data_IF_310494647863
#
_entry.id   IF_310494647863
#
_cell.length_a   1.000
_cell.length_b   1.000
_cell.length_c   1.000
_cell.angle_alpha   90.00
_cell.angle_beta   90.00
_cell.angle_gamma   90.00
#
_symmetry.space_group_name_H-M   'P 1'
#
loop_
_entity.id
_entity.type
_entity.pdbx_description
1 polymer ?
#
# COMPACT_ATOMS: atom_id res chain seq x y z
N UNK A 1 -19.79 -3.47 30.52
CA UNK A 1 -20.60 -2.70 30.15
C UNK A 1 -20.30 -1.34 30.71
N UNK A 2 -19.58 -0.47 29.55
CA UNK A 2 -19.21 0.76 29.45
C UNK A 2 -19.53 1.11 28.11
N UNK A 3 -20.89 2.04 27.39
CA UNK A 3 -21.08 2.21 26.43
C UNK A 3 -19.76 3.17 25.53
N UNK A 4 -19.76 2.90 24.38
CA UNK A 4 -19.12 4.08 23.50
C UNK A 4 -20.09 4.36 22.57
N UNK A 5 -20.87 5.64 23.04
CA UNK A 5 -21.70 6.77 22.49
C UNK A 5 -20.70 7.35 21.71
N UNK A 6 -20.71 8.26 21.21
CA UNK A 6 -20.18 9.66 20.42
C UNK A 6 -19.14 10.06 19.66
N UNK A 7 -19.46 8.99 18.48
CA UNK A 7 -18.78 9.91 17.68
C UNK A 7 -19.30 9.97 16.20
N UNK A 8 -20.88 10.39 15.84
CA UNK A 8 -21.49 9.68 14.73
C UNK A 8 -20.53 11.47 13.95
N UNK A 9 -20.58 11.06 12.84
CA UNK A 9 -20.05 12.29 12.10
C UNK A 9 -19.24 12.66 11.58
N UNK A 10 -19.04 11.96 9.89
CA UNK A 10 -17.98 12.18 8.43
C UNK A 10 -17.48 10.96 8.56
N UNK A 11 -18.10 10.24 7.74
CA UNK A 11 -17.64 8.88 7.29
C UNK A 11 -18.02 7.68 7.83
N UNK A 12 -18.78 6.50 8.16
CA UNK A 12 -18.11 5.25 8.59
C UNK A 12 -16.53 4.80 8.22
N UNK A 13 -16.36 4.42 9.24
CA UNK A 13 -14.21 4.20 8.64
C UNK A 13 -15.06 3.33 7.98
N UNK A 14 -15.48 2.04 7.90
CA UNK A 14 -15.75 0.81 6.98
C UNK A 14 -16.45 0.96 6.07
N UNK A 15 -16.87 2.31 5.86
CA UNK A 15 -17.33 2.43 4.14
C UNK A 15 -16.37 2.55 2.87
N UNK A 16 -15.25 3.71 3.20
CA UNK A 16 -14.40 4.04 2.61
C UNK A 16 -13.38 2.89 2.56
N UNK A 17 -13.06 2.53 3.84
CA UNK A 17 -12.14 1.22 3.44
C UNK A 17 -12.93 0.05 2.37
N UNK A 18 -14.25 -0.18 2.82
CA UNK A 18 -14.59 -1.30 2.13
C UNK A 18 -14.93 -1.20 0.69
N UNK A 19 -15.53 0.38 0.04
CA UNK A 19 -15.47 0.92 -0.95
C UNK A 19 -14.18 0.57 -1.88
N UNK A 20 -12.95 1.00 -1.33
CA UNK A 20 -11.33 1.14 -1.99
C UNK A 20 -11.41 -0.42 -1.95
N UNK A 21 -11.35 -1.17 -1.06
CA UNK A 21 -10.95 -2.76 -1.16
C UNK A 21 -11.99 -3.30 -2.31
N UNK A 22 -13.17 -2.82 -2.68
CA UNK A 22 -14.44 -3.04 -4.24
C UNK A 22 -13.58 -2.69 -4.82
N UNK A 23 -12.83 -1.72 -5.19
CA UNK A 23 -11.61 -1.31 -6.43
C UNK A 23 -10.70 -1.99 -6.80
N UNK A 24 -9.69 -2.39 -5.51
CA UNK A 24 -8.75 -2.75 -5.37
C UNK A 24 -9.11 -4.48 -6.40
N UNK A 25 -8.66 -4.78 -7.48
CA UNK A 25 -8.94 -5.96 -8.34
C UNK A 25 -8.65 -6.95 -7.12
N UNK A 26 -9.10 -8.34 -7.48
CA UNK A 26 -9.00 -9.59 -6.65
C UNK A 26 -7.15 -9.57 -5.83
N UNK A 27 -6.56 -8.99 -6.26
CA UNK A 27 -4.90 -9.19 -5.83
C UNK A 27 -4.88 -9.47 -4.67
N UNK A 28 -5.64 -8.24 -3.42
CA UNK A 28 -5.56 -8.23 -2.76
C UNK A 28 -6.55 -8.51 -1.29
N UNK A 29 -7.64 -8.69 -2.02
CA UNK A 29 -8.63 -9.89 -0.96
C UNK A 29 -8.17 -11.46 -0.99
N UNK A 30 -8.65 -12.27 -0.29
CA UNK A 30 -8.65 -13.68 -0.33
C UNK A 30 -9.10 -14.52 -1.88
N UNK A 31 -8.24 -15.06 -2.44
CA UNK A 31 -8.66 -15.46 -3.95
C UNK A 31 -10.21 -15.69 -3.98
N UNK A 32 -10.74 -15.82 -4.65
CA UNK A 32 -12.54 -15.86 -4.90
C UNK A 32 -12.29 -17.26 -4.32
N UNK A 33 -13.71 -17.94 -3.62
CA UNK A 33 -13.92 -19.25 -3.18
C UNK A 33 -13.85 -19.96 -4.43
N UNK A 34 -13.01 -21.05 -5.07
CA UNK A 34 -12.87 -21.52 -6.10
C UNK A 34 -11.39 -21.68 -7.17
N UNK A 35 -10.87 -20.33 -6.45
CA UNK A 35 -9.42 -20.56 -7.29
C UNK A 35 -8.43 -21.27 -6.42
N UNK A 36 -7.45 -21.69 -7.46
CA UNK A 36 -6.53 -22.62 -6.77
C UNK A 36 -5.87 -21.93 -6.58
N UNK A 37 -4.93 -21.19 -5.19
CA UNK A 37 -4.02 -20.59 -5.15
C UNK A 37 -2.69 -20.65 -5.37
N UNK A 38 -2.05 -20.32 -6.10
CA UNK A 38 -0.88 -20.58 -6.85
C UNK A 38 -0.39 -20.60 -5.92
N UNK A 39 0.51 -22.28 -6.25
CA UNK A 39 1.63 -23.63 -5.79
C UNK A 39 3.13 -22.60 -6.15
N UNK A 40 3.32 -22.04 -5.35
CA UNK A 40 4.79 -21.66 -5.54
C UNK A 40 5.96 -22.61 -4.83
N UNK A 41 5.47 -23.83 -4.36
CA UNK A 41 6.34 -24.51 -3.43
C UNK A 41 7.59 -25.04 -4.39
N UNK A 42 7.86 -25.71 -5.55
CA UNK A 42 8.51 -25.99 -6.42
C UNK A 42 9.63 -25.31 -6.54
N UNK A 43 8.93 -24.08 -6.92
CA UNK A 43 9.58 -22.90 -7.44
C UNK A 43 11.11 -22.09 -5.88
N UNK A 44 10.11 -22.10 -4.75
CA UNK A 44 10.60 -21.51 -3.37
C UNK A 44 11.40 -22.76 -3.58
N UNK A 45 11.85 -24.19 -3.37
CA UNK A 45 12.59 -24.96 -3.25
C UNK A 45 14.11 -24.85 -4.86
N UNK A 46 13.18 -24.81 -5.56
CA UNK A 46 14.54 -24.33 -6.48
C UNK A 46 15.42 -22.90 -6.54
N UNK A 47 14.08 -22.19 -5.59
CA UNK A 47 15.59 -20.24 -5.58
C UNK A 47 16.28 -21.09 -4.31
N UNK A 48 15.67 -21.92 -3.35
CA UNK A 48 16.63 -22.38 -2.10
C UNK A 48 17.58 -22.45 -2.12
N UNK A 49 17.47 -23.08 -3.80
CA UNK A 49 19.11 -24.06 -3.96
C UNK A 49 19.63 -23.42 -4.98
N UNK A 50 19.09 -21.88 -5.32
CA UNK A 50 20.24 -20.91 -6.19
C UNK A 50 19.64 -21.13 -7.85
N UNK A 51 18.74 -21.81 -8.40
CA UNK A 51 18.43 -22.46 -9.54
C UNK A 51 17.89 -21.52 -10.09
N UNK A 52 18.32 -20.84 -11.39
CA UNK A 52 18.25 -19.70 -11.57
C UNK A 52 16.45 -19.68 -13.17
N UNK A 53 16.60 -20.86 -13.45
CA UNK A 53 15.29 -21.23 -13.78
C UNK A 53 14.14 -21.02 -13.39
N UNK A 54 14.00 -21.34 -11.51
CA UNK A 54 13.05 -21.44 -10.82
C UNK A 54 13.15 -19.96 -10.36
N UNK A 55 14.33 -19.32 -10.28
CA UNK A 55 14.36 -17.64 -9.79
C UNK A 55 13.83 -16.23 -11.16
N UNK A 56 13.76 -17.05 -12.53
CA UNK A 56 13.08 -17.00 -13.38
C UNK A 56 11.77 -16.83 -13.48
N UNK A 57 11.09 -18.31 -13.47
CA UNK A 57 10.13 -18.48 -12.80
C UNK A 57 8.89 -17.41 -12.16
N UNK A 58 9.55 -17.44 -10.74
CA UNK A 58 9.00 -16.78 -9.49
C UNK A 58 9.24 -15.25 -10.19
N UNK A 59 10.06 -14.54 -10.55
CA UNK A 59 10.13 -13.06 -11.46
C UNK A 59 8.80 -13.26 -12.46
N UNK A 60 8.72 -14.13 -13.41
CA UNK A 60 7.58 -13.74 -14.37
C UNK A 60 5.95 -13.62 -13.44
N UNK A 61 6.26 -14.74 -12.42
CA UNK A 61 4.81 -14.94 -12.11
C UNK A 61 4.54 -13.75 -10.83
N UNK A 62 5.45 -12.93 -10.61
CA UNK A 62 5.20 -12.15 -8.93
C UNK A 62 5.66 -11.04 -10.02
N UNK A 63 6.56 -10.34 -10.79
CA UNK A 63 6.84 -8.82 -11.13
C UNK A 63 5.68 -8.32 -11.37
N UNK A 64 4.68 -8.38 -12.15
CA UNK A 64 3.59 -7.54 -12.66
C UNK A 64 2.85 -7.50 -10.96
N UNK A 65 2.26 -8.38 -10.36
CA UNK A 65 1.77 -7.74 -9.09
C UNK A 65 2.95 -6.89 -7.98
N UNK A 66 3.92 -7.18 -8.20
CA UNK A 66 5.22 -6.45 -6.85
C UNK A 66 5.28 -5.24 -7.54
N UNK A 67 5.92 -5.25 -9.03
CA UNK A 67 5.71 -3.66 -9.69
C UNK A 67 4.16 -3.02 -8.97
N UNK A 68 3.00 -3.44 -9.14
CA UNK A 68 1.82 -2.82 -8.55
C UNK A 68 2.12 -2.21 -7.24
N UNK A 69 2.76 -3.00 -6.44
CA UNK A 69 3.26 -2.17 -5.25
C UNK A 69 4.13 -1.10 -5.19
N UNK A 70 4.98 -1.29 -5.62
CA UNK A 70 6.21 -0.42 -6.21
C UNK A 70 5.70 1.30 -6.63
N UNK A 71 4.61 1.16 -7.89
CA UNK A 71 4.55 2.09 -8.21
C UNK A 71 3.65 2.96 -7.16
N UNK A 72 2.72 2.39 -6.11
CA UNK A 72 1.81 2.89 -5.28
C UNK A 72 2.60 3.94 -3.90
N UNK A 73 3.88 3.61 -4.07
CA UNK A 73 4.14 4.05 -3.03
C UNK A 73 5.49 4.99 -3.43
N UNK A 74 6.15 5.01 -4.52
CA UNK A 74 7.27 5.81 -5.78
C UNK A 74 6.40 7.06 -5.98
N UNK A 75 5.34 6.53 -6.66
CA UNK A 75 4.61 7.35 -7.40
C UNK A 75 5.11 7.82 -8.79
N UNK A 76 6.59 7.36 -9.42
CA UNK A 76 7.29 7.29 -10.40
C UNK A 76 7.65 5.90 -11.01
N UNK A 77 7.37 5.92 -12.10
CA UNK A 77 7.46 4.44 -12.58
C UNK A 77 9.10 4.35 -12.92
N UNK A 78 9.78 5.06 -13.30
CA UNK A 78 11.32 4.98 -13.10
C UNK A 78 11.75 4.22 -11.26
N UNK A 79 11.46 5.14 -10.49
CA UNK A 79 11.92 4.51 -9.06
C UNK A 79 11.28 3.38 -8.55
N UNK A 80 9.74 3.03 -9.03
CA UNK A 80 9.54 1.86 -8.83
C UNK A 80 10.01 0.66 -9.67
N UNK A 81 10.80 0.59 -10.78
CA UNK A 81 11.18 -0.31 -11.51
C UNK A 81 12.84 -0.38 -10.48
N UNK A 82 13.25 0.37 -10.16
CA UNK A 82 14.36 0.55 -9.48
C UNK A 82 14.30 -0.53 -8.13
N UNK A 83 12.66 0.00 -7.08
CA UNK A 83 12.47 -0.68 -5.95
C UNK A 83 11.98 -1.89 -6.11
N UNK A 84 11.33 -2.13 -7.36
CA UNK A 84 11.54 -3.59 -8.11
C UNK A 84 12.58 -4.84 -7.87
N UNK A 85 13.70 -4.02 -8.53
CA UNK A 85 14.63 -4.93 -8.95
C UNK A 85 15.45 -4.90 -7.10
N UNK A 86 15.40 -3.97 -6.79
CA UNK A 86 16.05 -4.57 -5.26
C UNK A 86 15.34 -5.06 -4.28
N UNK A 87 13.56 -5.64 -4.21
CA UNK A 87 13.28 -5.68 -3.53
C UNK A 87 13.28 -7.48 -4.29
N UNK A 88 13.32 -7.66 -5.84
CA UNK A 88 13.78 -9.60 -6.10
C UNK A 88 14.87 -9.50 -5.34
N UNK A 89 16.32 -8.51 -5.73
CA UNK A 89 17.53 -9.20 -4.98
C UNK A 89 17.10 -9.63 -3.46
N UNK A 90 16.65 -8.60 -2.73
CA UNK A 90 16.19 -8.90 -1.37
C UNK A 90 14.97 -10.12 -1.18
N UNK A 91 14.01 -10.79 -1.96
CA UNK A 91 13.81 -11.77 -1.89
C UNK A 91 14.40 -13.24 -2.17
N UNK A 92 14.94 -12.96 -3.45
CA UNK A 92 16.13 -14.68 -3.47
C UNK A 92 17.22 -14.63 -2.63
N UNK A 93 17.52 -13.46 -1.25
CA UNK A 93 18.54 -13.40 -0.62
C UNK A 93 17.60 -13.88 0.56
N UNK A 94 16.99 -13.70 1.00
CA UNK A 94 16.27 -13.94 2.05
C UNK A 94 15.09 -15.22 1.95
N UNK A 95 15.29 -15.83 0.84
CA UNK A 95 14.34 -16.83 0.54
C UNK A 95 14.43 -18.15 1.55
N UNK A 96 15.70 -18.34 2.48
CA UNK A 96 16.00 -19.41 3.45
C UNK A 96 14.88 -18.56 4.75
N UNK A 97 14.42 -17.54 4.84
CA UNK A 97 13.42 -16.75 5.91
C UNK A 97 12.31 -17.03 5.69
N UNK A 98 11.86 -17.87 4.70
CA UNK A 98 10.69 -18.08 4.62
C UNK A 98 9.90 -19.15 5.21
N UNK A 99 9.56 -19.09 6.44
CA UNK A 99 8.71 -20.26 6.97
C UNK A 99 7.71 -21.16 6.71
N UNK A 100 7.28 -20.87 5.43
CA UNK A 100 5.78 -21.54 4.65
C UNK A 100 4.45 -20.87 5.78
N UNK A 101 5.08 -20.17 7.13
CA UNK A 101 3.51 -19.74 7.90
C UNK A 101 2.92 -18.56 6.78
N UNK A 102 1.13 -18.86 6.69
CA UNK A 102 0.83 -17.70 5.31
C UNK A 102 0.87 -17.83 3.98
N UNK A 103 0.30 -17.00 3.51
CA UNK A 103 1.09 -16.71 1.90
C UNK A 103 2.18 -16.61 1.69
N UNK A 104 3.29 -16.90 0.77
CA UNK A 104 4.21 -16.39 -0.24
C UNK A 104 3.63 -15.16 -0.60
N UNK A 105 3.08 -15.30 -1.08
CA UNK A 105 2.40 -13.58 -1.83
C UNK A 105 2.62 -12.16 -0.76
N UNK A 106 2.02 -12.88 0.55
CA UNK A 106 2.36 -11.73 1.34
C UNK A 106 3.18 -11.61 1.99
N UNK A 107 4.47 -12.43 1.85
CA UNK A 107 5.30 -12.37 2.54
C UNK A 107 6.63 -11.97 1.81
N UNK A 108 6.13 -12.08 0.35
CA UNK A 108 7.02 -11.58 -0.82
C UNK A 108 6.50 -9.54 -0.48
N UNK A 109 5.03 -9.95 -0.77
CA UNK A 109 5.37 -8.11 -0.60
C UNK A 109 5.49 -7.15 0.53
N UNK A 110 5.37 -8.07 1.93
CA UNK A 110 5.71 -7.20 2.83
C UNK A 110 7.33 -6.80 2.43
N UNK A 111 8.40 -7.28 1.86
CA UNK A 111 9.86 -7.33 1.38
C UNK A 111 9.48 -6.43 0.27
N UNK A 112 8.80 -6.18 -0.64
CA UNK A 112 8.56 -4.57 -1.85
C UNK A 112 8.22 -3.59 -0.93
N UNK A 113 7.45 -3.67 0.40
CA UNK A 113 6.79 -2.62 0.96
C UNK A 113 8.10 -2.27 1.84
N UNK A 114 9.04 -2.94 2.34
CA UNK A 114 9.86 -2.55 3.44
C UNK A 114 11.09 -1.92 2.65
N UNK A 115 11.46 -2.29 1.27
CA UNK A 115 12.20 -2.03 0.25
C UNK A 115 12.04 -0.38 -0.16
N UNK A 116 10.48 -0.41 -0.39
CA UNK A 116 9.99 0.73 -1.04
C UNK A 116 10.06 2.13 0.38
N UNK A 117 9.73 1.93 1.72
CA UNK A 117 9.80 2.58 2.65
C UNK A 117 11.48 3.31 3.26
N UNK A 118 12.17 1.90 2.90
CA UNK A 118 13.39 2.30 3.03
C UNK A 118 14.18 3.42 2.12
N UNK A 119 14.10 3.07 0.98
CA UNK A 119 14.29 4.04 -0.31
C UNK A 119 13.33 5.64 -0.13
N UNK A 120 12.48 5.62 0.26
CA UNK A 120 11.44 6.77 0.77
C UNK A 120 12.20 7.48 2.37
N UNK A 121 12.53 7.02 2.97
CA UNK A 121 13.46 7.33 4.46
C UNK A 121 14.99 7.71 3.57
N UNK A 122 15.53 7.08 2.79
CA UNK A 122 16.80 7.64 2.39
C UNK A 122 16.94 8.94 1.74
N UNK A 123 15.71 9.14 0.98
CA UNK A 123 15.24 10.07 -0.05
C UNK A 123 14.98 11.55 0.77
N UNK A 124 14.73 11.39 2.19
CA UNK A 124 14.03 12.03 2.87
C UNK A 124 12.70 12.72 2.89
N UNK A 125 11.73 12.04 1.19
CA UNK A 125 10.70 12.43 1.17
C UNK A 125 9.81 12.13 1.96
N UNK A 126 9.43 11.45 2.99
CA UNK A 126 8.38 11.53 4.30
C UNK A 126 9.14 12.46 4.85
N UNK A 127 10.01 13.35 4.83
CA UNK A 127 10.04 14.79 5.69
C UNK A 127 9.52 16.07 5.00
N UNK A 128 9.09 16.20 3.60
CA UNK A 128 8.83 17.18 3.18
C UNK A 128 7.24 16.73 3.21
N UNK A 129 6.34 16.52 3.63
CA UNK A 129 4.67 16.53 3.73
C UNK A 129 4.73 16.49 5.12
N UNK A 130 5.42 17.21 6.06
CA UNK A 130 5.02 18.13 6.65
C UNK A 130 5.16 19.72 6.62
N UNK A 131 6.14 20.24 5.80
CA UNK A 131 5.91 21.60 5.50
C UNK A 131 4.83 21.82 4.39
N UNK A 132 4.04 21.00 3.86
CA UNK A 132 2.88 21.48 3.02
C UNK A 132 1.32 21.82 4.03
N UNK A 133 1.71 21.76 5.33
CA UNK A 133 0.26 21.91 6.19
C UNK A 133 0.04 23.29 6.22
N UNK A 134 0.68 24.56 5.84
CA UNK A 134 0.38 25.80 6.01
C UNK A 134 -0.67 26.07 4.60
N UNK A 135 -1.05 25.09 3.87
CA UNK A 135 -1.69 25.97 2.45
C UNK A 135 -3.06 25.02 2.56
N UNK A 136 -3.45 24.65 2.81
CA UNK A 136 -5.01 24.04 2.50
C UNK A 136 -6.14 23.94 3.87
N UNK A 137 -7.10 25.35 3.73
CA UNK A 137 -8.11 25.03 4.51
C UNK A 137 -9.12 24.20 4.62
N UNK A 138 -9.48 24.11 6.43
CA UNK A 138 -10.30 23.08 6.87
C UNK A 138 -11.57 23.28 6.21
N UNK A 139 -11.91 22.86 4.74
CA UNK A 139 -13.18 23.08 4.30
C UNK A 139 -13.69 21.39 4.79
N UNK A 140 -14.73 21.71 5.01
CA UNK A 140 -16.01 20.39 5.40
C UNK A 140 -16.91 20.37 3.82
N UNK A 141 -16.50 18.94 3.63
CA UNK A 141 -16.41 18.30 2.89
C UNK A 141 -17.73 17.20 3.20
N UNK A 142 -18.79 17.58 2.26
CA UNK A 142 -20.17 17.03 1.87
C UNK A 142 -19.37 15.21 1.13
N UNK A 143 -19.91 14.16 1.60
CA UNK A 143 -19.83 12.87 0.59
C UNK A 143 -19.26 13.16 -0.68
N UNK A 144 -18.86 12.84 -1.53
CA UNK A 144 -19.41 12.50 -2.84
C UNK A 144 -19.30 11.16 -3.67
N UNK A 145 -19.59 10.64 -4.05
CA UNK A 145 -19.86 9.60 -4.78
C UNK A 145 -18.80 8.79 -5.28
N UNK A 146 -17.98 8.14 -5.14
CA UNK A 146 -16.83 6.99 -5.14
C UNK A 146 -17.05 6.01 -6.25
N UNK A 147 -18.49 6.22 -6.81
CA UNK A 147 -19.09 5.10 -6.61
C UNK A 147 -18.85 4.36 -8.39
N UNK A 148 -18.63 5.92 -9.33
CA UNK A 148 -18.49 5.50 -10.78
C UNK A 148 -16.72 5.68 -11.35
N UNK A 149 -16.15 5.91 -10.14
CA UNK A 149 -14.39 6.07 -10.42
C UNK A 149 -13.67 4.64 -10.66
N UNK A 150 -12.99 4.62 -11.98
CA UNK A 150 -12.65 2.85 -11.83
C UNK A 150 -11.24 3.15 -11.52
N UNK A 151 -11.16 1.98 -10.69
CA UNK A 151 -9.61 1.67 -10.16
C UNK A 151 -8.38 1.76 -10.53
N UNK A 152 -8.33 2.37 -12.07
CA UNK A 152 -6.98 2.86 -12.54
C UNK A 152 -6.94 5.13 -12.27
N UNK A 153 -8.22 4.94 -12.56
CA UNK A 153 -8.51 6.69 -11.88
C UNK A 153 -8.10 6.99 -10.15
N UNK A 154 -8.63 6.03 -9.79
CA UNK A 154 -8.20 6.12 -8.09
C UNK A 154 -6.70 5.77 -7.55
N UNK A 155 -6.09 4.81 -8.20
CA UNK A 155 -4.77 5.26 -8.62
C UNK A 155 -3.97 5.95 -9.06
N UNK A 156 -4.52 6.50 -9.59
CA UNK A 156 -3.50 7.76 -10.47
C UNK A 156 -3.75 9.47 -9.32
N UNK A 157 -4.80 9.19 -8.64
CA UNK A 157 -5.39 9.85 -7.24
C UNK A 157 -4.27 10.10 -6.36
N UNK A 158 -4.32 8.37 -5.76
CA UNK A 158 -3.05 8.32 -4.91
C UNK A 158 -1.61 8.61 -5.14
N UNK A 159 -1.34 7.94 -6.63
CA UNK A 159 -0.32 8.52 -7.28
C UNK A 159 0.42 10.02 -7.08
N UNK A 160 -0.36 10.70 -6.90
CA UNK A 160 -0.84 12.22 -6.84
C UNK A 160 -0.70 12.54 -5.72
N UNK A 161 -0.49 11.87 -4.38
CA UNK A 161 -0.75 12.66 -3.32
C UNK A 161 0.82 13.22 -2.56
N UNK A 162 1.42 13.82 -1.86
CA UNK A 162 2.66 14.14 -1.18
C UNK A 162 3.34 12.25 -0.93
N UNK A 163 4.78 12.20 -0.55
CA UNK A 163 4.48 10.85 -0.57
C UNK A 163 4.87 10.71 1.08
N UNK A 164 4.58 11.66 1.69
CA UNK A 164 4.42 10.65 3.36
C UNK A 164 2.67 10.70 3.39
N UNK A 165 1.97 11.43 2.73
CA UNK A 165 0.18 10.81 3.13
C UNK A 165 0.06 9.79 2.28
N UNK A 166 0.57 9.63 1.36
CA UNK A 166 0.33 8.15 -0.12
C UNK A 166 0.99 7.21 0.75
N UNK A 167 2.21 7.52 1.55
CA UNK A 167 2.67 5.89 2.39
C UNK A 167 1.93 5.70 3.06
N UNK A 168 1.22 6.37 4.28
CA UNK A 168 0.59 6.45 5.65
C UNK A 168 -0.79 6.03 5.03
N UNK A 169 -1.52 6.44 3.55
CA UNK A 169 -3.22 5.47 3.58
C UNK A 169 -2.36 4.62 2.74
N UNK A 170 -1.33 4.25 2.15
CA UNK A 170 -1.11 2.51 1.54
C UNK A 170 -1.30 1.76 2.20
N UNK A 171 -0.24 1.98 3.44
CA UNK A 171 -0.21 1.28 4.98
C UNK A 171 -1.15 1.18 5.47
N UNK A 172 -1.98 1.74 5.69
CA UNK A 172 -3.04 1.90 6.54
C UNK A 172 -4.30 1.16 5.48
N UNK A 173 -4.95 2.24 4.51
CA UNK A 173 -5.77 1.72 4.04
C UNK A 173 -5.77 0.51 2.68
N UNK A 174 -5.20 0.01 2.29
CA UNK A 174 -4.04 -1.12 1.42
C UNK A 174 -3.80 -2.54 1.78
N UNK A 175 -2.59 -2.15 2.84
CA UNK A 175 -1.73 -3.00 3.33
C UNK A 175 -2.69 -3.43 4.93
N UNK A 176 -3.58 -2.38 5.31
CA UNK A 176 -4.17 -3.22 6.67
C UNK A 176 -3.35 -2.86 7.79
N UNK A 177 -1.94 -2.10 8.13
CA UNK A 177 -1.44 -1.79 8.80
C UNK A 177 -1.94 -0.77 10.35
N UNK A 178 -1.88 -1.47 11.39
CA UNK A 178 -2.26 -0.18 12.32
C UNK A 178 -1.77 1.18 12.43
N UNK A 179 -2.34 2.27 13.01
CA UNK A 179 -1.00 3.69 13.41
C UNK A 179 -0.29 3.14 14.22
N UNK A 180 0.25 1.96 14.96
CA UNK A 180 1.22 1.45 15.82
C UNK A 180 1.67 1.20 14.87
N UNK A 181 1.58 0.03 13.85
CA UNK A 181 2.74 -0.35 13.08
C UNK A 181 3.10 0.63 12.45
N UNK A 182 2.43 1.51 11.27
CA UNK A 182 2.54 2.54 10.29
C UNK A 182 3.77 3.51 11.16
N UNK A 183 3.79 3.74 12.91
CA UNK A 183 4.33 4.86 13.41
C UNK A 183 5.89 4.05 13.86
N UNK A 184 5.83 3.01 14.28
CA UNK A 184 6.99 2.08 14.53
C UNK A 184 7.96 2.07 12.92
N UNK A 185 7.28 1.54 11.68
CA UNK A 185 7.71 1.78 10.47
C UNK A 185 8.43 2.96 10.32
N UNK A 186 7.42 3.90 9.87
CA UNK A 186 7.99 5.32 9.71
C UNK A 186 8.86 5.91 10.13
N UNK A 187 9.16 5.61 11.47
CA UNK A 187 9.51 6.51 12.93
C UNK A 187 9.12 8.04 13.00
N UNK A 188 7.55 7.96 13.35
CA UNK A 188 6.68 9.04 13.50
C UNK A 188 6.13 8.60 14.75
N UNK A 189 4.97 9.28 15.39
CA UNK A 189 4.19 9.09 16.14
C UNK A 189 2.37 8.40 15.29
N UNK A 190 1.96 7.84 16.53
CA UNK A 190 0.76 7.32 15.74
C UNK A 190 -0.04 8.60 15.83
N UNK A 191 -0.23 9.29 16.33
CA UNK A 191 -0.82 10.85 16.04
C UNK A 191 -0.79 11.62 14.85
N UNK A 192 0.71 11.96 14.33
CA UNK A 192 1.39 11.77 13.10
C UNK A 192 0.28 11.02 12.12
N UNK A 193 0.55 9.90 12.07
CA UNK A 193 -0.06 8.76 11.52
C UNK A 193 -1.10 8.79 10.94
N UNK A 194 -2.29 9.41 12.17
CA UNK A 194 -3.96 9.44 11.54
C UNK A 194 -3.91 10.83 11.63
N UNK A 195 -3.38 12.00 11.69
CA UNK A 195 -3.33 13.11 11.23
C UNK A 195 -3.18 13.16 9.26
N UNK A 196 -1.96 12.51 9.25
CA UNK A 196 -1.33 12.34 7.79
C UNK A 196 -2.33 11.42 6.85
N UNK A 197 -3.12 10.53 7.25
CA UNK A 197 -4.08 9.56 6.68
C UNK A 197 -5.58 10.70 6.90
N UNK A 198 -6.11 11.50 7.76
CA UNK A 198 -6.90 12.29 7.57
C UNK A 198 -6.35 13.32 6.32
N UNK A 199 -5.19 13.95 6.03
CA UNK A 199 -5.23 14.99 5.07
C UNK A 199 -5.23 13.76 3.84
N UNK A 200 -4.59 12.96 3.67
CA UNK A 200 -4.66 12.31 2.44
C UNK A 200 -6.27 11.86 1.80
N UNK A 201 -6.89 11.56 2.85
CA UNK A 201 -8.65 11.54 2.65
C UNK A 201 -9.12 12.95 2.29
N UNK A 202 -8.64 14.06 2.61
CA UNK A 202 -9.27 15.36 2.48
C UNK A 202 -8.69 15.62 0.97
N UNK A 203 -7.98 15.16 0.67
CA UNK A 203 -6.98 15.66 -0.29
C UNK A 203 -7.68 14.62 -1.82
N UNK A 204 -7.58 13.50 -1.51
CA UNK A 204 -8.30 12.54 -2.56
C UNK A 204 -9.75 12.90 -2.64
N UNK A 205 -10.83 13.68 -1.50
CA UNK A 205 -12.08 13.89 -2.02
C UNK A 205 -12.01 15.02 -2.80
N UNK A 206 -11.33 15.82 -2.11
CA UNK A 206 -11.27 17.25 -3.46
C UNK A 206 -10.61 17.23 -4.76
N UNK A 207 -9.93 16.25 -4.70
CA UNK A 207 -9.60 16.01 -6.28
C UNK A 207 -10.62 14.77 -7.01
N UNK A 208 -11.51 14.69 -6.31
CA UNK A 208 -12.54 13.70 -6.97
C UNK A 208 -13.73 14.96 -7.27
N UNK A 209 -13.69 15.77 -6.29
CA UNK A 209 -14.59 17.14 -6.12
C UNK A 209 -14.81 18.00 -7.35
N UNK A 210 -13.74 18.10 -7.76
CA UNK A 210 -12.94 18.88 -8.75
C UNK A 210 -12.88 18.26 -9.78
N UNK A 211 -13.19 16.72 -10.16
CA UNK A 211 -13.30 16.39 -11.67
C UNK A 211 -14.98 15.97 -12.27
N UNK A 212 -16.07 15.94 -11.42
CA UNK A 212 -17.41 16.20 -11.54
C UNK A 212 -17.42 17.51 -11.90
#
# INVERSE_FOLDING_TARGET
>A
MIEAQGFIGIFPYATFSHQLASYLPDYYTECPEGMEKPDYTELIEGCRKGDRAAQRSLYNALASKMFAVCIRYMGSRDEAQDILQDGFVTLFTKMGDYDERGSFEGWARKIFVNTALMSLRKNDALKVSDSIETAWGLGDSQPTPVQEMGYKEMMRLVMSLPAGYRTVFNMFAVEGYSHKEIAEALGITSATSRSQLNRARQMLQEMIKNRT
#
